data_IF_621879431647
#
_entry.id   IF_621879431647
#
_cell.length_a   1.000
_cell.length_b   1.000
_cell.length_c   1.000
_cell.angle_alpha   90.00
_cell.angle_beta   90.00
_cell.angle_gamma   90.00
#
_symmetry.space_group_name_H-M   'P 1'
#
loop_
_entity.id
_entity.type
_entity.pdbx_description
1 polymer ?
#
# COMPACT_ATOMS: atom_id res chain seq x y z
N UNK A 1 -13.32 14.70 -29.90
CA UNK A 1 -12.33 14.97 -31.29
C UNK A 1 -11.34 13.97 -30.26
N UNK A 2 -11.30 12.46 -31.41
CA UNK A 2 -10.71 11.14 -31.00
C UNK A 2 -8.80 11.50 -31.41
N UNK A 3 -8.11 10.99 -30.60
CA UNK A 3 -6.79 11.54 -31.19
C UNK A 3 -6.01 10.06 -32.05
N UNK A 4 -5.27 10.13 -33.20
CA UNK A 4 -4.96 8.92 -34.08
C UNK A 4 -3.68 8.28 -32.97
N UNK A 5 -3.54 7.32 -33.82
CA UNK A 5 -2.57 6.43 -32.97
C UNK A 5 -1.05 7.00 -32.81
N UNK A 6 -0.81 7.91 -34.14
CA UNK A 6 0.31 9.26 -33.90
C UNK A 6 -0.24 10.13 -32.64
N UNK A 7 -1.38 10.80 -32.77
CA UNK A 7 -1.47 11.53 -31.61
C UNK A 7 -1.15 10.79 -29.91
N UNK A 8 -1.65 9.64 -30.06
CA UNK A 8 -1.60 9.03 -28.74
C UNK A 8 -0.13 9.00 -28.43
N UNK A 9 0.29 8.24 -29.06
CA UNK A 9 1.84 8.69 -29.13
C UNK A 9 2.66 9.75 -28.87
N UNK A 10 2.17 10.99 -29.38
CA UNK A 10 2.81 11.88 -29.21
C UNK A 10 2.16 12.84 -28.20
N UNK A 11 1.16 12.67 -27.42
CA UNK A 11 0.67 12.57 -26.14
C UNK A 11 1.70 12.69 -24.78
N UNK A 12 2.29 11.14 -25.11
CA UNK A 12 3.17 10.84 -24.14
C UNK A 12 4.16 11.47 -23.65
N UNK A 13 5.13 11.54 -25.01
CA UNK A 13 5.87 12.39 -25.12
C UNK A 13 5.89 14.13 -24.77
N UNK A 14 4.49 14.85 -25.25
CA UNK A 14 4.65 15.83 -24.67
C UNK A 14 4.37 15.68 -23.22
N UNK A 15 4.19 14.59 -22.97
CA UNK A 15 3.51 14.68 -20.89
C UNK A 15 5.06 14.81 -20.44
N UNK A 16 5.88 14.04 -21.10
CA UNK A 16 7.41 13.89 -20.48
C UNK A 16 7.95 14.93 -20.16
N UNK A 17 7.87 15.90 -21.79
CA UNK A 17 8.27 17.21 -21.89
C UNK A 17 7.81 18.25 -20.86
N UNK A 18 6.42 17.95 -20.57
CA UNK A 18 5.86 18.94 -19.87
C UNK A 18 6.86 18.87 -18.00
N UNK A 19 6.56 17.44 -18.02
CA UNK A 19 7.60 17.21 -16.51
C UNK A 19 8.54 17.56 -16.47
N UNK A 20 9.69 17.37 -17.72
CA UNK A 20 10.97 17.65 -17.75
C UNK A 20 10.96 19.20 -17.52
N UNK A 21 10.27 20.16 -18.03
CA UNK A 21 9.90 21.42 -17.91
C UNK A 21 9.95 21.82 -16.34
N UNK A 22 8.72 21.25 -16.08
CA UNK A 22 8.27 21.14 -14.09
C UNK A 22 9.79 20.87 -13.58
N UNK A 23 10.47 19.84 -14.01
CA UNK A 23 11.92 19.61 -13.02
C UNK A 23 12.70 20.87 -13.10
N UNK A 24 12.89 21.02 -14.67
CA UNK A 24 13.74 22.23 -15.06
C UNK A 24 13.46 23.45 -14.34
N UNK A 25 12.22 23.67 -14.16
CA UNK A 25 11.93 25.22 -13.46
C UNK A 25 12.15 25.00 -11.44
N UNK A 26 12.10 23.98 -11.11
CA UNK A 26 12.10 23.48 -9.65
C UNK A 26 13.59 23.39 -9.60
N UNK A 27 14.48 22.61 -10.03
CA UNK A 27 15.67 22.38 -9.52
C UNK A 27 16.84 23.28 -9.93
N UNK A 28 16.44 24.63 -10.91
CA UNK A 28 17.64 25.28 -11.71
C UNK A 28 16.68 26.87 -11.57
N UNK A 29 15.41 27.14 -11.65
CA UNK A 29 14.79 28.00 -11.50
C UNK A 29 14.29 28.39 -10.03
N UNK A 30 13.47 27.89 -9.43
CA UNK A 30 13.19 27.98 -7.65
C UNK A 30 13.50 26.91 -7.02
N UNK A 31 14.88 26.72 -6.20
CA UNK A 31 15.28 25.65 -5.51
C UNK A 31 14.40 25.67 -4.43
N UNK A 32 13.82 26.66 -3.86
CA UNK A 32 12.97 26.91 -2.61
C UNK A 32 11.31 25.93 -3.44
N UNK A 33 11.00 25.60 -4.50
CA UNK A 33 9.61 25.22 -5.33
C UNK A 33 10.25 23.50 -4.39
N UNK A 34 11.11 23.11 -4.62
CA UNK A 34 10.95 21.66 -4.15
C UNK A 34 10.97 21.37 -2.54
N UNK A 35 10.88 22.55 -1.89
CA UNK A 35 10.46 22.36 -0.06
C UNK A 35 8.79 22.79 -0.31
N UNK A 36 8.23 22.95 -1.72
CA UNK A 36 6.80 23.67 -1.14
C UNK A 36 5.83 22.18 -1.44
N UNK A 37 6.21 21.22 -2.22
CA UNK A 37 5.38 19.78 -3.01
C UNK A 37 5.62 18.67 -2.73
N UNK A 38 5.18 17.94 -2.12
CA UNK A 38 5.62 16.65 -1.79
C UNK A 38 4.40 15.62 -2.22
N UNK A 39 4.76 14.73 -3.00
CA UNK A 39 3.82 13.66 -3.58
C UNK A 39 4.08 12.48 -3.18
N UNK A 40 3.00 11.91 -2.52
CA UNK A 40 3.28 10.56 -1.39
C UNK A 40 2.95 10.17 -2.37
N UNK A 41 2.87 8.62 -2.51
CA UNK A 41 2.17 7.38 -3.03
C UNK A 41 2.44 6.12 -1.86
N UNK A 42 0.85 5.78 -1.55
CA UNK A 42 0.30 5.06 -0.09
C UNK A 42 -0.15 3.54 -0.84
N UNK A 43 0.14 2.58 -0.24
CA UNK A 43 -0.46 1.48 -0.26
C UNK A 43 -1.87 1.25 0.57
N UNK A 44 -3.10 1.17 0.46
CA UNK A 44 -4.10 1.37 1.41
C UNK A 44 -3.95 0.72 2.89
N UNK A 45 -3.18 -0.03 3.03
CA UNK A 45 -2.91 -0.71 4.23
C UNK A 45 -2.32 0.37 5.70
N UNK A 46 -1.16 1.02 4.36
CA UNK A 46 -0.61 2.28 5.17
C UNK A 46 -1.23 3.60 5.15
N UNK A 47 -2.68 3.64 4.14
CA UNK A 47 -3.78 4.87 4.20
C UNK A 47 -4.55 4.75 6.09
N UNK A 48 -4.74 3.10 5.76
CA UNK A 48 -5.81 2.99 6.62
C UNK A 48 -4.70 3.08 8.64
N UNK A 49 -3.64 2.89 8.42
CA UNK A 49 -3.11 2.86 9.76
C UNK A 49 -2.30 4.11 10.32
N UNK A 50 -1.41 4.35 10.10
CA UNK A 50 -0.19 5.67 10.32
C UNK A 50 -0.19 6.88 9.02
N UNK A 51 -0.71 6.88 8.13
CA UNK A 51 -0.63 7.35 7.14
C UNK A 51 -0.83 9.33 8.17
N UNK A 52 -2.14 9.47 8.48
CA UNK A 52 -2.36 10.61 9.16
C UNK A 52 -1.19 11.25 10.09
N UNK A 53 -0.89 10.07 11.04
CA UNK A 53 0.30 10.66 11.94
C UNK A 53 1.88 11.16 11.08
N UNK A 54 1.83 10.15 10.09
CA UNK A 54 3.10 10.80 8.86
C UNK A 54 2.42 12.34 8.24
N UNK A 55 1.56 12.01 7.68
CA UNK A 55 0.93 13.41 7.15
C UNK A 55 0.56 14.62 8.14
N UNK A 56 0.58 14.37 9.65
CA UNK A 56 0.54 15.73 10.76
C UNK A 56 2.27 16.07 10.93
N UNK A 57 2.91 15.33 10.95
CA UNK A 57 4.33 15.19 11.28
C UNK A 57 5.45 15.93 10.46
N UNK A 58 4.98 15.88 8.93
CA UNK A 58 5.14 15.93 7.58
C UNK A 58 4.86 17.44 7.90
N UNK A 59 3.43 18.10 8.07
CA UNK A 59 3.01 19.60 8.23
C UNK A 59 3.62 20.26 8.93
N UNK A 60 3.85 19.31 10.25
CA UNK A 60 4.45 20.45 11.52
C UNK A 60 6.02 20.85 11.32
N UNK A 61 6.35 19.35 10.36
CA UNK A 61 8.18 19.77 10.12
C UNK A 61 8.26 21.41 8.75
N UNK A 62 7.09 20.80 7.99
CA UNK A 62 7.15 21.88 7.16
C UNK A 62 6.05 22.62 6.76
N UNK A 63 5.66 23.80 7.95
CA UNK A 63 3.81 24.13 7.56
C UNK A 63 3.67 24.45 6.12
N UNK A 64 4.84 25.26 5.76
CA UNK A 64 4.12 25.33 3.89
C UNK A 64 4.16 24.68 2.77
N UNK A 65 4.81 23.63 3.00
CA UNK A 65 4.73 22.18 2.02
C UNK A 65 3.05 21.82 1.88
N UNK A 66 3.12 21.56 0.64
CA UNK A 66 1.60 21.08 -0.49
C UNK A 66 2.02 19.49 -0.30
N UNK A 67 1.37 18.76 0.12
CA UNK A 67 1.27 17.28 0.24
C UNK A 67 0.20 17.11 -0.43
N UNK A 68 0.28 16.07 -1.71
CA UNK A 68 -0.67 15.40 -2.41
C UNK A 68 -0.49 14.13 -2.34
N UNK A 69 -1.64 13.00 -1.73
CA UNK A 69 -1.62 11.79 -1.73
C UNK A 69 -2.47 11.28 -2.86
N UNK A 70 -1.54 9.80 -2.99
CA UNK A 70 -2.02 9.02 -3.79
C UNK A 70 -2.38 7.67 -3.26
N UNK A 71 -3.37 6.61 -2.91
CA UNK A 71 -3.85 5.73 -2.73
C UNK A 71 -4.14 4.66 -3.93
N UNK A 72 -3.12 3.36 -3.89
CA UNK A 72 -3.04 2.40 -5.11
C UNK A 72 -2.26 1.66 -4.49
N UNK A 73 -2.67 0.57 -5.69
CA UNK A 73 -1.79 -1.23 -5.06
C UNK A 73 -0.48 -0.81 -5.53
N UNK A 74 0.81 -1.44 -4.89
CA UNK A 74 1.82 -1.54 -4.85
C UNK A 74 2.28 -1.66 -6.45
N UNK A 75 2.51 -1.95 -7.53
CA UNK A 75 2.64 -2.09 -8.95
C UNK A 75 2.56 -0.69 -9.52
N UNK A 76 1.57 0.47 -9.19
CA UNK A 76 0.95 1.23 -9.91
C UNK A 76 2.15 2.51 -9.27
N UNK A 77 1.93 2.24 -7.92
CA UNK A 77 2.65 3.05 -7.05
C UNK A 77 4.18 3.11 -7.36
N UNK A 78 4.73 2.20 -7.89
CA UNK A 78 6.15 1.70 -8.16
C UNK A 78 6.02 2.01 -9.77
N UNK A 79 5.12 2.36 -10.60
CA UNK A 79 5.42 2.55 -11.83
C UNK A 79 5.22 3.99 -11.96
N UNK A 80 4.59 4.59 -11.17
CA UNK A 80 4.50 6.17 -11.22
C UNK A 80 5.86 6.63 -10.17
N UNK A 81 6.35 6.17 -9.60
CA UNK A 81 7.92 6.66 -8.77
C UNK A 81 8.60 6.76 -9.88
N UNK A 82 8.76 5.29 -10.67
CA UNK A 82 9.70 4.97 -11.78
C UNK A 82 9.46 6.36 -12.43
N UNK A 83 8.20 6.90 -13.31
CA UNK A 83 7.94 7.84 -14.23
C UNK A 83 7.66 8.99 -13.41
N UNK A 84 8.11 9.42 -12.18
CA UNK A 84 8.34 10.29 -11.58
C UNK A 84 7.18 11.37 -11.34
N UNK A 85 5.73 10.94 -10.78
CA UNK A 85 4.69 11.23 -10.80
C UNK A 85 4.39 11.17 -9.41
N UNK A 86 5.04 10.69 -8.37
CA UNK A 86 5.27 10.76 -7.04
C UNK A 86 6.67 10.49 -6.82
N UNK A 87 7.03 11.49 -5.50
CA UNK A 87 8.11 11.63 -5.27
C UNK A 87 8.41 10.77 -3.92
N UNK A 88 7.64 10.18 -3.17
CA UNK A 88 7.88 9.07 -2.17
C UNK A 88 6.91 8.23 -2.08
N UNK A 89 7.11 6.80 -2.49
CA UNK A 89 6.42 5.72 -2.55
C UNK A 89 6.22 4.58 -1.04
N UNK A 90 4.94 4.85 -0.69
CA UNK A 90 5.29 3.61 0.80
C UNK A 90 4.53 2.16 0.61
N UNK A 91 5.23 1.36 -0.08
CA UNK A 91 4.74 0.01 -0.62
C UNK A 91 5.15 -0.94 -0.75
N UNK A 92 4.55 -2.65 -0.65
CA UNK A 92 5.00 -3.63 -0.49
C UNK A 92 6.17 -3.45 -1.54
N UNK A 93 7.55 -3.84 -0.61
CA UNK A 93 8.94 -3.80 -1.34
C UNK A 93 9.49 -5.06 -1.04
N UNK A 94 10.77 -4.39 -1.31
CA UNK A 94 11.54 -3.51 -1.89
C UNK A 94 11.76 -3.62 -3.11
N UNK A 95 11.67 -2.03 -3.56
CA UNK A 95 11.68 -1.38 -5.63
C UNK A 95 12.81 -2.03 -6.00
N UNK A 96 12.74 -3.28 -6.71
CA UNK A 96 14.18 -3.61 -7.47
C UNK A 96 14.33 -3.12 -8.66
N UNK A 97 15.19 -1.45 -8.31
CA UNK A 97 15.56 -0.79 -9.30
C UNK A 97 17.06 -0.46 -8.63
N UNK A 98 18.19 -0.05 -9.76
CA UNK A 98 19.72 0.47 -9.11
C UNK A 98 18.98 1.95 -8.97
N UNK A 99 18.66 3.02 -9.25
CA UNK A 99 18.05 3.95 -9.38
C UNK A 99 17.06 4.82 -7.91
N UNK A 100 16.78 3.42 -7.34
CA UNK A 100 15.56 3.79 -6.21
C UNK A 100 16.34 3.09 -5.15
N UNK A 101 16.33 3.87 -3.61
CA UNK A 101 16.64 3.99 -2.82
C UNK A 101 15.23 3.48 -2.34
N UNK A 102 15.22 2.44 -1.14
CA UNK A 102 14.39 1.71 0.00
C UNK A 102 15.00 2.05 1.00
N UNK A 103 13.82 2.42 2.24
CA UNK A 103 13.97 2.07 3.64
C UNK A 103 13.12 1.26 4.01
N UNK A 104 13.43 0.14 4.68
CA UNK A 104 12.99 -0.77 5.39
C UNK A 104 12.19 -0.16 6.57
N UNK A 105 10.40 -0.39 6.35
CA UNK A 105 9.65 -0.01 7.56
C UNK A 105 9.03 -1.66 8.27
N UNK A 106 8.28 -1.37 9.44
CA UNK A 106 7.75 -2.56 10.45
C UNK A 106 6.64 -3.25 9.28
N UNK A 107 6.78 -4.61 9.60
CA UNK A 107 5.30 -5.74 8.64
C UNK A 107 4.33 -5.29 9.69
N UNK A 108 3.35 -5.66 8.56
CA UNK A 108 2.02 -5.48 9.19
C UNK A 108 1.49 -7.58 8.91
N UNK A 109 1.24 -8.54 10.46
CA UNK A 109 1.07 -9.59 10.46
C UNK A 109 -0.52 -10.00 10.37
N UNK A 110 -0.60 -11.07 9.37
CA UNK A 110 -2.08 -11.15 8.90
C UNK A 110 -2.65 -12.42 9.93
N UNK A 111 -3.43 -11.90 9.82
CA UNK A 111 -4.93 -13.24 10.93
C UNK A 111 -6.36 -13.36 9.76
N UNK A 112 -6.32 -14.65 9.73
CA UNK A 112 -7.59 -15.48 8.93
C UNK A 112 -9.17 -15.00 9.80
N UNK A 113 -9.76 -13.90 8.93
CA UNK A 113 -11.03 -13.21 9.65
C UNK A 113 -12.37 -14.04 9.20
N UNK A 114 -13.36 -14.46 10.03
CA UNK A 114 -14.72 -14.69 9.66
C UNK A 114 -15.72 -13.57 9.98
N UNK A 115 -17.26 -13.46 9.80
CA UNK A 115 -18.39 -13.29 10.01
C UNK A 115 -18.08 -13.64 11.37
N UNK A 116 -18.44 -12.53 12.55
CA UNK A 116 -18.69 -12.81 14.02
C UNK A 116 -19.69 -13.65 14.55
N UNK A 117 -21.06 -14.28 13.55
CA UNK A 117 -22.20 -14.86 13.89
C UNK A 117 -21.50 -16.47 13.09
N UNK A 118 -20.60 -16.21 12.63
CA UNK A 118 -20.50 -17.59 11.82
C UNK A 118 -19.52 -18.24 12.47
N UNK A 119 -19.15 -20.13 12.00
CA UNK A 119 -18.69 -20.96 12.55
C UNK A 119 -17.38 -20.66 12.57
N UNK A 120 -16.55 -21.10 13.44
CA UNK A 120 -14.84 -20.83 13.25
C UNK A 120 -14.51 -22.09 12.74
N UNK A 121 -15.20 -23.26 12.66
CA UNK A 121 -14.44 -24.09 12.16
C UNK A 121 -13.63 -24.03 11.16
N UNK A 122 -12.06 -24.58 10.59
CA UNK A 122 -11.28 -24.20 9.90
C UNK A 122 -11.62 -24.38 8.68
N UNK A 123 -11.96 -25.91 8.70
CA UNK A 123 -12.64 -26.73 7.47
C UNK A 123 -13.59 -26.12 6.55
N UNK A 124 -14.81 -25.31 7.06
CA UNK A 124 -15.52 -24.84 6.99
C UNK A 124 -15.68 -23.69 6.28
N UNK A 125 -15.09 -22.57 7.18
CA UNK A 125 -14.24 -21.62 6.61
C UNK A 125 -13.84 -21.53 5.34
N UNK A 126 -12.78 -22.11 5.22
CA UNK A 126 -12.33 -22.34 3.73
C UNK A 126 -12.69 -22.97 2.99
N UNK A 127 -13.92 -23.43 2.72
CA UNK A 127 -14.70 -23.97 2.09
C UNK A 127 -15.77 -22.44 1.14
N UNK A 128 -15.62 -22.06 1.77
CA UNK A 128 -15.84 -20.39 1.55
C UNK A 128 -15.15 -19.49 0.48
N UNK A 129 -16.05 -18.72 -0.29
CA UNK A 129 -14.78 -17.68 -1.24
C UNK A 129 -14.10 -17.04 -0.20
N UNK A 130 -12.99 -16.70 -0.52
CA UNK A 130 -11.60 -16.57 0.04
C UNK A 130 -11.80 -14.65 -0.67
N UNK A 131 -11.56 -13.98 0.02
CA UNK A 131 -11.56 -12.10 0.05
C UNK A 131 -10.04 -11.93 -0.22
N UNK A 132 -9.31 -11.47 -1.36
CA UNK A 132 -7.90 -11.66 -1.41
C UNK A 132 -7.54 -9.78 -1.66
N UNK A 133 -6.04 -9.87 -2.03
CA UNK A 133 -5.75 -8.73 -2.28
C UNK A 133 -5.75 -8.60 -4.20
N UNK A 134 -5.40 -7.71 -4.60
CA UNK A 134 -6.02 -7.58 -6.34
C UNK A 134 -4.77 -8.92 -6.88
N UNK A 135 -5.01 -8.85 -8.24
CA UNK A 135 -4.52 -10.00 -8.68
C UNK A 135 -3.28 -9.79 -9.08
N UNK A 136 -2.31 -8.82 -8.96
CA UNK A 136 -1.38 -8.10 -9.74
C UNK A 136 -0.41 -8.07 -8.27
N UNK A 137 -0.71 -8.38 -7.51
CA UNK A 137 0.14 -8.30 -5.98
C UNK A 137 0.64 -9.62 -5.58
N UNK A 138 2.05 -9.24 -4.96
CA UNK A 138 2.29 -10.49 -4.23
C UNK A 138 1.66 -11.16 -3.08
N UNK A 139 1.09 -10.71 -2.50
CA UNK A 139 0.25 -10.81 -1.34
C UNK A 139 -0.72 -12.28 -1.95
N UNK A 140 -1.62 -11.58 -3.29
CA UNK A 140 -2.48 -12.56 -4.02
C UNK A 140 -1.44 -13.81 -4.24
N UNK A 141 -0.58 -13.69 -5.08
CA UNK A 141 -0.20 -15.18 -5.46
C UNK A 141 0.62 -16.02 -4.56
N UNK A 142 0.99 -15.28 -3.40
CA UNK A 142 1.32 -16.18 -2.39
C UNK A 142 0.31 -17.04 -1.58
N UNK A 143 -1.14 -16.45 -1.45
CA UNK A 143 -2.29 -16.63 -0.56
C UNK A 143 -2.88 -18.04 -1.92
N UNK A 144 -2.99 -17.18 -2.84
CA UNK A 144 -3.22 -18.43 -3.91
C UNK A 144 -2.66 -19.47 -4.12
N UNK A 145 -0.97 -20.09 -3.86
CA UNK A 145 -0.22 -20.86 -3.83
C UNK A 145 -0.57 -21.50 -2.20
N UNK A 146 -0.85 -20.94 -1.81
CA UNK A 146 -1.15 -21.69 -0.02
C UNK A 146 -2.05 -22.26 -0.05
N UNK A 147 -3.43 -21.58 -0.35
CA UNK A 147 -4.58 -22.15 -0.82
C UNK A 147 -4.58 -23.53 -1.96
N UNK A 148 -4.02 -23.82 -2.58
CA UNK A 148 -3.97 -24.57 -3.59
C UNK A 148 -2.85 -25.58 -2.92
N UNK A 149 -2.28 -25.77 -2.24
CA UNK A 149 -1.70 -26.83 -1.45
C UNK A 149 -2.59 -26.81 -0.17
N UNK A 150 -3.02 -26.37 0.99
CA UNK A 150 -4.08 -26.39 1.77
C UNK A 150 -5.39 -27.17 1.75
N UNK A 151 -6.19 -26.34 0.42
CA UNK A 151 -7.40 -26.37 0.36
C UNK A 151 -7.42 -26.92 -1.24
N UNK A 152 -6.67 -27.28 -1.99
CA UNK A 152 -7.02 -27.54 -3.48
C UNK A 152 -7.75 -26.99 -4.11
N UNK A 153 -7.76 -27.54 -5.72
CA UNK A 153 -8.52 -26.90 -6.71
C UNK A 153 -9.42 -26.18 -6.22
N UNK A 154 -10.59 -26.84 -5.70
CA UNK A 154 -11.64 -26.56 -5.32
C UNK A 154 -11.68 -24.94 -4.30
N UNK A 155 -10.70 -24.24 -3.85
CA UNK A 155 -10.81 -23.04 -3.52
C UNK A 155 -11.24 -22.04 -4.01
N UNK A 156 -12.14 -20.87 -4.03
CA UNK A 156 -12.76 -19.80 -4.68
C UNK A 156 -12.15 -18.78 -3.91
N UNK A 157 -11.58 -17.71 -4.79
CA UNK A 157 -10.43 -16.63 -4.80
C UNK A 157 -11.53 -15.29 -4.92
N UNK A 158 -11.61 -14.56 -3.95
CA UNK A 158 -12.61 -13.07 -4.81
C UNK A 158 -11.59 -12.42 -4.99
N UNK A 159 -11.10 -11.78 -5.54
CA UNK A 159 -9.90 -10.53 -5.64
C UNK A 159 -10.66 -9.42 -5.46
N UNK A 160 -10.02 -8.48 -4.44
CA UNK A 160 -10.07 -6.56 -4.62
C UNK A 160 -8.98 -6.16 -4.28
N UNK A 161 -9.16 -5.01 -4.81
CA UNK A 161 -7.80 -4.04 -4.98
C UNK A 161 -7.92 -3.38 -3.44
N UNK A 162 -9.34 -3.11 -3.07
CA UNK A 162 -9.54 -2.86 -1.34
C UNK A 162 -9.53 -3.50 -0.31
N UNK A 163 -9.00 -3.20 0.70
CA UNK A 163 -9.29 -3.91 1.74
C UNK A 163 -10.60 -3.76 2.77
N UNK A 164 -10.86 -2.35 2.68
CA UNK A 164 -12.15 -1.78 3.63
C UNK A 164 -13.18 -2.94 2.69
N UNK A 165 -13.36 -2.65 1.49
CA UNK A 165 -14.29 -3.98 0.62
C UNK A 165 -14.45 -4.67 1.06
N UNK A 166 -13.05 -5.79 1.40
CA UNK A 166 -12.78 -7.15 1.54
C UNK A 166 -13.45 -7.34 3.22
N UNK A 167 -12.88 -6.54 4.11
CA UNK A 167 -13.67 -6.29 5.64
C UNK A 167 -15.25 -6.64 5.28
N UNK A 168 -15.46 -5.15 4.52
CA UNK A 168 -17.45 -5.52 4.65
C UNK A 168 -17.72 -6.83 4.01
N UNK A 169 -17.45 -7.35 2.93
CA UNK A 169 -17.46 -8.57 2.52
C UNK A 169 -17.64 -9.77 3.49
N UNK A 170 -16.82 -9.94 4.12
CA UNK A 170 -16.52 -10.69 5.37
C UNK A 170 -17.66 -10.88 6.09
N UNK A 171 -17.61 -9.01 6.93
CA UNK A 171 -19.29 -8.86 8.12
C UNK A 171 -20.28 -9.25 7.30
N UNK A 172 -20.44 -9.35 6.00
CA UNK A 172 -21.65 -9.45 4.89
C UNK A 172 -22.05 -11.19 4.58
N UNK A 173 -20.88 -11.81 5.46
CA UNK A 173 -20.87 -13.39 5.53
C UNK A 173 -20.87 -14.07 4.25
N UNK A 174 -20.17 -13.03 3.49
CA UNK A 174 -19.65 -13.41 1.88
C UNK A 174 -18.65 -14.63 1.72
N UNK A 175 -17.87 -14.66 2.97
CA UNK A 175 -16.32 -15.49 2.70
C UNK A 175 -15.68 -15.17 3.86
N UNK A 176 -14.30 -15.82 3.81
CA UNK A 176 -13.43 -15.35 5.17
C UNK A 176 -12.32 -14.34 4.00
N UNK A 177 -11.17 -14.09 4.60
CA UNK A 177 -9.89 -13.49 4.36
C UNK A 177 -8.77 -13.30 5.71
N UNK A 178 -7.38 -13.53 4.27
CA UNK A 178 -6.88 -13.07 5.61
C UNK A 178 -6.08 -12.21 5.48
N UNK A 179 -6.21 -11.30 6.32
CA UNK A 179 -5.99 -9.71 6.62
C UNK A 179 -5.22 -8.86 7.49
N UNK A 180 -4.48 -7.69 7.37
CA UNK A 180 -3.53 -7.43 8.52
C UNK A 180 -4.08 -7.69 9.64
N UNK A 181 -3.47 -8.07 10.69
CA UNK A 181 -4.36 -7.89 12.08
C UNK A 181 -4.25 -6.26 12.66
N UNK A 182 -3.78 -5.89 12.29
CA UNK A 182 -3.48 -4.20 12.55
C UNK A 182 -5.13 -3.57 12.37
N UNK A 183 -5.90 -3.62 11.08
CA UNK A 183 -6.98 -3.23 10.82
C UNK A 183 -7.85 -4.26 11.35
N UNK A 184 -7.77 -5.11 11.34
CA UNK A 184 -9.17 -6.34 11.88
C UNK A 184 -9.29 -6.21 13.31
N UNK A 185 -8.37 -5.55 14.30
CA UNK A 185 -7.95 -5.09 15.42
C UNK A 185 -9.64 -4.83 15.81
N UNK A 186 -10.27 -3.36 14.95
CA UNK A 186 -11.35 -2.67 15.16
C UNK A 186 -12.29 -3.29 15.03
N UNK A 187 -12.23 -4.32 13.78
CA UNK A 187 -14.10 -5.05 13.85
C UNK A 187 -14.37 -6.20 14.73
N UNK A 188 -12.99 -6.87 15.10
CA UNK A 188 -13.09 -8.04 16.44
C UNK A 188 -13.81 -7.37 17.46
N UNK A 189 -13.15 -6.13 17.85
CA UNK A 189 -13.14 -5.48 19.16
C UNK A 189 -14.83 -4.81 18.96
N UNK A 190 -15.52 -4.43 17.77
CA UNK A 190 -16.85 -4.41 17.64
C UNK A 190 -17.69 -5.40 17.15
N UNK A 191 -16.88 -6.68 17.58
CA UNK A 191 -17.71 -7.78 17.56
C UNK A 191 -18.67 -8.14 15.97
N UNK A 192 -18.08 -7.44 14.92
CA UNK A 192 -18.45 -7.68 13.69
C UNK A 192 -17.61 -9.14 12.59
N UNK A 193 -16.41 -9.33 13.18
CA UNK A 193 -15.55 -10.31 12.91
C UNK A 193 -15.21 -10.97 14.13
N UNK A 194 -14.08 -12.70 13.45
CA UNK A 194 -13.73 -13.63 14.51
C UNK A 194 -12.37 -13.44 14.30
N UNK A 195 -11.32 -14.03 14.60
CA UNK A 195 -10.30 -14.55 14.10
C UNK A 195 -10.22 -15.88 14.27
N UNK A 196 -10.47 -16.93 13.29
CA UNK A 196 -9.87 -18.25 13.31
C UNK A 196 -8.69 -18.68 12.80
N UNK A 197 -8.39 -19.79 13.19
CA UNK A 197 -6.69 -19.90 13.01
C UNK A 197 -7.06 -21.56 12.11
N UNK A 198 -6.56 -21.89 10.86
CA UNK A 198 -6.67 -23.12 10.13
C UNK A 198 -5.00 -23.33 9.93
N UNK A 199 -4.04 -23.32 10.76
CA UNK A 199 -2.65 -23.72 10.99
C UNK A 199 -1.98 -23.25 10.15
N UNK A 200 -2.04 -22.28 9.45
CA UNK A 200 -1.54 -21.60 8.56
C UNK A 200 -1.84 -20.21 8.20
N UNK A 201 -0.47 -19.28 7.94
CA UNK A 201 -1.11 -18.30 7.94
C UNK A 201 -0.08 -17.29 6.74
N UNK A 202 -0.56 -16.39 5.79
CA UNK A 202 0.41 -16.04 4.45
C UNK A 202 1.24 -15.45 5.15
N UNK A 203 2.44 -14.89 4.83
CA UNK A 203 3.36 -14.07 5.27
C UNK A 203 3.37 -12.70 5.69
N UNK A 204 3.96 -12.32 6.57
CA UNK A 204 3.88 -10.90 7.10
C UNK A 204 3.77 -9.38 5.87
N UNK A 205 2.98 -8.43 5.66
CA UNK A 205 3.33 -7.79 4.47
C UNK A 205 4.15 -6.88 4.97
N UNK A 206 5.36 -7.01 4.19
CA UNK A 206 6.92 -5.74 4.42
C UNK A 206 6.60 -4.92 3.37
N UNK A 207 6.73 -3.68 4.26
CA UNK A 207 6.97 -2.08 3.48
C UNK A 207 8.14 -1.81 3.07
N UNK A 208 8.77 -0.80 2.43
CA UNK A 208 9.76 -0.10 2.02
C UNK A 208 8.87 1.29 1.71
N UNK A 209 9.47 2.32 2.23
CA UNK A 209 9.55 3.48 1.61
C UNK A 209 10.83 3.91 0.57
N UNK A 210 10.15 4.22 -0.77
CA UNK A 210 11.14 3.89 -1.59
C UNK A 210 11.24 5.39 -2.30
N UNK A 211 12.20 5.89 -3.05
CA UNK A 211 12.02 7.07 -3.58
C UNK A 211 13.36 7.06 -4.40
N UNK A 212 13.53 8.10 -5.23
CA UNK A 212 14.55 8.28 -6.51
C UNK A 212 15.96 8.55 -5.92
N UNK A 213 16.53 7.82 -5.50
CA UNK A 213 18.08 8.38 -5.16
C UNK A 213 18.95 9.10 -5.94
N UNK A 214 18.55 10.47 -6.55
CA UNK A 214 19.06 11.23 -6.89
C UNK A 214 19.69 12.42 -6.40
N UNK A 215 20.63 12.92 -6.36
CA UNK A 215 20.96 14.61 -6.24
C UNK A 215 20.00 15.19 -5.93
N UNK A 216 19.84 15.92 -4.87
CA UNK A 216 18.41 17.00 -4.47
C UNK A 216 17.18 16.27 -3.67
N UNK A 217 17.17 14.79 -3.80
CA UNK A 217 16.53 14.33 -2.96
C UNK A 217 16.16 14.36 -1.70
N UNK A 218 16.88 15.36 -1.31
CA UNK A 218 17.47 15.08 0.63
C UNK A 218 16.25 15.55 1.39
N UNK A 219 14.65 15.98 0.94
CA UNK A 219 13.86 16.52 1.53
C UNK A 219 13.05 15.06 1.20
N UNK A 220 13.17 13.80 0.36
CA UNK A 220 12.17 12.72 0.05
C UNK A 220 12.90 11.85 1.54
N UNK A 221 14.33 11.79 1.12
CA UNK A 221 14.79 10.99 2.34
C UNK A 221 14.68 11.45 3.33
N UNK A 222 14.54 12.77 3.94
CA UNK A 222 13.88 12.80 5.45
C UNK A 222 12.64 12.43 5.62
N UNK A 223 11.54 12.90 4.25
CA UNK A 223 10.16 12.43 4.63
C UNK A 223 9.91 10.89 4.88
N UNK A 224 11.06 9.98 4.05
CA UNK A 224 11.18 8.51 4.23
C UNK A 224 11.43 8.39 5.53
N UNK A 225 12.37 9.05 6.22
CA UNK A 225 13.43 8.54 7.72
C UNK A 225 11.82 8.78 8.42
N UNK A 226 11.41 9.75 7.95
CA UNK A 226 10.22 10.22 9.31
C UNK A 226 9.01 9.00 9.15
N UNK A 227 8.56 8.52 8.35
CA UNK A 227 7.78 7.37 8.05
C UNK A 227 8.20 6.51 8.72
N UNK A 228 9.53 6.22 8.11
CA UNK A 228 10.13 4.66 9.37
C UNK A 228 9.88 5.15 10.86
N UNK A 229 10.16 6.29 11.51
CA UNK A 229 10.07 6.62 12.84
C UNK A 229 8.57 6.50 12.70
N UNK A 230 7.60 6.83 12.26
CA UNK A 230 6.22 7.16 12.75
C UNK A 230 5.55 5.59 12.44
N UNK A 231 5.65 5.04 11.40
CA UNK A 231 5.72 3.32 11.60
C UNK A 231 6.23 2.82 12.69
N UNK A 232 7.73 2.96 13.34
CA UNK A 232 7.74 2.23 14.03
C UNK A 232 7.29 2.59 15.54
N UNK A 233 7.12 4.03 15.62
CA UNK A 233 6.49 4.62 17.02
C UNK A 233 4.70 3.49 16.84
N UNK A 234 4.42 3.44 15.84
CA UNK A 234 2.87 2.98 15.75
C UNK A 234 2.73 1.66 15.82
N UNK A 235 3.95 0.52 15.70
CA UNK A 235 4.20 -0.67 15.75
C UNK A 235 4.42 -0.87 17.46
N UNK A 236 4.96 0.07 18.04
CA UNK A 236 5.03 0.20 19.51
C UNK A 236 3.64 0.23 20.56
N UNK A 237 2.57 0.96 19.55
CA UNK A 237 1.56 1.37 20.41
C UNK A 237 0.84 -0.52 20.65
N UNK A 238 1.31 -0.56 19.54
CA UNK A 238 0.33 -1.48 19.49
C UNK A 238 0.60 -3.25 20.26
N UNK A 239 1.91 -3.54 21.06
CA UNK A 239 2.66 -3.96 21.29
C UNK A 239 2.31 -4.70 23.05
N UNK A 240 1.42 -3.21 23.70
CA UNK A 240 0.68 -2.76 24.44
C UNK A 240 -0.37 -2.86 24.88
#
# INVERSE_FOLDING_TARGET
MTLTKQGERLLVYAEKFERLQEMIEKDVIDPEALERHLRIGVSETIAQCWLPDLVARLHAAWPRMEIELTVDVSRDLRDRLLGREIDLAILLGPVSDYSVDNLDLPGFDLAWYVAARDATDPAACLRRPVLSYARTTRPYRELKALLMTHVGPEARIFPSSSLSAAFRLVEARLGVAALPRALGAAHVAAGRLREFDPGWVPSPLRFTASWLGEPGNELVARAARMAQEVATAWDGDKKV
#
